data_IF_179433746512
#
_entry.id   IF_179433746512
#
_cell.length_a   1.000
_cell.length_b   1.000
_cell.length_c   1.000
_cell.angle_alpha   90.00
_cell.angle_beta   90.00
_cell.angle_gamma   90.00
#
_symmetry.space_group_name_H-M   'P 1'
#
loop_
_entity.id
_entity.type
_entity.pdbx_description
1 polymer ?
#
# COMPACT_ATOMS: atom_id res chain seq x y z
N UNK A 1 -30.26 9.87 49.47
CA UNK A 1 -29.63 9.75 48.38
C UNK A 1 -28.70 9.89 47.49
N UNK A 2 -27.27 9.81 47.44
CA UNK A 2 -26.40 10.28 46.79
C UNK A 2 -26.24 9.62 45.47
N UNK A 3 -26.66 10.87 44.63
CA UNK A 3 -26.44 10.20 42.87
C UNK A 3 -25.35 10.73 42.06
N UNK A 4 -24.65 9.67 41.86
CA UNK A 4 -23.62 9.51 41.36
C UNK A 4 -23.44 9.70 39.66
N UNK A 5 -22.91 11.04 39.42
CA UNK A 5 -23.45 11.30 38.07
C UNK A 5 -21.85 10.54 37.72
N UNK A 6 -21.95 9.79 36.97
CA UNK A 6 -20.69 9.17 35.92
C UNK A 6 -20.88 10.26 34.82
N UNK A 7 -19.59 10.84 34.98
CA UNK A 7 -19.09 11.51 33.72
C UNK A 7 -18.30 10.25 32.69
N UNK A 8 -18.64 10.15 31.79
CA UNK A 8 -18.12 9.16 30.37
C UNK A 8 -16.98 10.13 29.90
N UNK A 9 -16.30 10.63 29.76
CA UNK A 9 -15.79 11.48 28.70
C UNK A 9 -15.36 10.34 27.45
N UNK A 10 -15.64 10.84 26.25
CA UNK A 10 -16.14 10.67 24.91
C UNK A 10 -14.79 11.20 24.04
N UNK A 11 -13.78 10.10 24.33
CA UNK A 11 -12.70 10.97 23.91
C UNK A 11 -12.78 10.49 22.23
N UNK A 12 -12.62 11.50 21.57
CA UNK A 12 -12.88 11.60 20.11
C UNK A 12 -11.99 10.98 19.42
N UNK A 13 -11.28 9.29 18.71
CA UNK A 13 -10.50 8.85 18.15
C UNK A 13 -9.99 9.41 16.82
N UNK A 14 -9.27 10.26 16.79
CA UNK A 14 -8.37 10.50 15.58
C UNK A 14 -8.55 9.80 14.73
N UNK A 15 -8.78 9.66 13.16
CA UNK A 15 -8.38 8.39 11.72
C UNK A 15 -7.66 9.48 11.60
N UNK A 16 -6.36 8.58 10.59
CA UNK A 16 -5.62 9.32 9.38
C UNK A 16 -5.80 8.45 8.59
N UNK A 17 -6.32 9.10 6.92
CA UNK A 17 -6.75 8.43 5.43
C UNK A 17 -5.04 9.06 4.80
N UNK A 18 -4.35 7.95 4.06
CA UNK A 18 -3.27 8.10 3.16
C UNK A 18 -3.72 7.98 1.94
N UNK A 19 -3.80 9.11 1.10
CA UNK A 19 -4.32 9.15 -0.78
C UNK A 19 -3.42 8.78 -1.42
N UNK A 20 -2.83 8.28 -2.41
CA UNK A 20 -2.18 8.35 -2.91
C UNK A 20 -2.66 8.85 -4.65
N UNK A 21 -2.13 10.44 -5.02
CA UNK A 21 -2.13 10.81 -5.82
C UNK A 21 -1.02 10.60 -7.26
N UNK A 22 -1.42 9.35 -7.91
CA UNK A 22 -0.93 9.19 -8.95
C UNK A 22 0.05 10.42 -10.06
N UNK A 23 -0.94 11.07 -10.38
CA UNK A 23 -0.78 12.10 -11.75
C UNK A 23 0.55 13.26 -11.10
N UNK A 24 0.68 13.57 -9.68
CA UNK A 24 0.98 14.45 -8.36
C UNK A 24 2.47 14.38 -8.11
N UNK A 25 2.34 12.54 -7.84
CA UNK A 25 3.53 12.19 -7.27
C UNK A 25 3.20 13.00 -5.64
N UNK A 26 2.03 12.76 -5.40
CA UNK A 26 1.98 13.37 -3.94
C UNK A 26 1.25 12.35 -2.88
N UNK A 27 1.19 11.95 -1.52
CA UNK A 27 0.33 11.40 -1.00
C UNK A 27 -0.33 12.55 0.32
N UNK A 28 -1.72 12.70 0.16
CA UNK A 28 -2.37 13.45 0.85
C UNK A 28 -2.63 13.35 2.35
N UNK A 29 -2.75 13.50 3.32
CA UNK A 29 -2.91 12.91 4.67
C UNK A 29 -4.22 13.63 5.44
N UNK A 30 -5.50 13.22 5.71
CA UNK A 30 -5.89 13.24 6.04
C UNK A 30 -6.78 13.22 7.53
N UNK A 31 -7.28 14.08 7.75
CA UNK A 31 -7.67 13.42 9.73
C UNK A 31 -9.05 13.46 9.83
N UNK A 32 -9.80 12.30 10.31
CA UNK A 32 -11.04 12.84 10.57
C UNK A 32 -11.39 12.17 11.85
N UNK A 33 -12.19 13.71 12.77
CA UNK A 33 -11.99 13.79 14.01
C UNK A 33 -13.44 13.15 14.51
N UNK A 34 -14.06 12.39 13.44
CA UNK A 34 -15.54 11.84 14.33
C UNK A 34 -16.41 12.74 13.43
N UNK A 35 -16.14 13.85 13.03
CA UNK A 35 -17.46 14.58 12.40
C UNK A 35 -17.22 15.29 11.01
N UNK A 36 -15.52 16.03 11.12
CA UNK A 36 -15.04 16.84 9.72
C UNK A 36 -13.65 15.46 9.23
N UNK A 37 -13.64 15.94 7.91
CA UNK A 37 -12.19 15.35 7.54
C UNK A 37 -11.86 16.55 6.77
N UNK A 38 -10.08 16.40 7.40
CA UNK A 38 -9.68 17.81 7.05
C UNK A 38 -8.09 17.14 6.24
N UNK A 39 -7.34 17.70 5.50
CA UNK A 39 -6.08 17.85 4.94
C UNK A 39 -5.09 18.37 5.76
N UNK A 40 -4.06 17.35 6.18
CA UNK A 40 -3.57 17.65 7.31
C UNK A 40 -2.00 18.18 7.22
N UNK A 41 -1.31 17.25 6.22
CA UNK A 41 -0.31 17.08 5.28
C UNK A 41 -0.43 16.77 3.79
N UNK A 42 0.80 17.01 3.06
CA UNK A 42 0.88 16.50 1.76
C UNK A 42 2.03 16.10 1.43
N UNK A 43 2.65 14.83 1.24
CA UNK A 43 3.84 14.85 1.10
C UNK A 43 4.14 14.50 -0.55
N UNK A 44 5.23 15.16 -0.64
CA UNK A 44 5.59 14.87 -1.77
C UNK A 44 6.45 13.32 -1.89
N UNK A 45 6.67 12.45 -2.78
CA UNK A 45 7.24 11.19 -2.94
C UNK A 45 7.49 10.79 -4.38
N UNK A 46 7.73 12.07 -5.02
CA UNK A 46 8.76 11.72 -6.56
C UNK A 46 9.88 12.10 -5.89
N UNK A 47 10.87 11.34 -6.64
CA UNK A 47 12.38 11.06 -6.68
C UNK A 47 13.01 12.29 -7.62
N UNK A 48 12.40 12.26 -9.15
CA UNK A 48 12.70 12.96 -10.06
C UNK A 48 12.12 13.94 -10.35
N UNK A 49 12.51 15.30 -10.33
CA UNK A 49 11.48 16.35 -10.82
C UNK A 49 11.06 16.47 -12.36
N UNK A 50 11.35 15.62 -12.99
CA UNK A 50 11.05 15.47 -14.69
C UNK A 50 10.42 14.98 -14.75
N UNK A 51 10.17 13.49 -13.82
CA UNK A 51 9.31 11.98 -13.98
C UNK A 51 7.90 12.12 -13.30
N UNK A 52 7.39 11.20 -13.42
CA UNK A 52 6.31 11.20 -12.62
C UNK A 52 6.54 9.21 -12.11
N UNK A 53 7.01 9.17 -11.14
CA UNK A 53 7.15 8.12 -10.33
C UNK A 53 5.72 7.45 -10.08
N UNK A 54 4.74 8.06 -10.09
CA UNK A 54 3.00 7.25 -9.91
C UNK A 54 3.24 6.87 -8.42
N UNK A 55 3.04 7.29 -7.29
CA UNK A 55 2.23 6.95 -6.15
C UNK A 55 0.87 6.28 -6.50
N UNK A 56 0.69 4.57 -6.33
CA UNK A 56 0.13 4.15 -6.61
C UNK A 56 -1.44 3.09 -5.48
N UNK A 57 -0.55 1.82 -5.21
CA UNK A 57 -0.63 1.33 -3.94
C UNK A 57 -0.55 1.88 -2.90
N UNK A 58 -1.16 1.82 -1.83
CA UNK A 58 -0.90 2.31 -0.51
C UNK A 58 -1.50 1.48 0.91
N UNK A 59 -0.48 1.12 1.70
CA UNK A 59 -0.73 0.36 2.96
C UNK A 59 -0.31 0.67 4.17
N UNK A 60 -0.67 0.29 5.44
CA UNK A 60 -0.58 0.24 7.06
C UNK A 60 0.18 -0.86 7.46
N UNK A 61 0.85 -0.75 8.41
CA UNK A 61 1.78 -2.13 8.98
C UNK A 61 0.67 -1.84 9.84
N UNK A 62 0.50 -3.32 10.60
CA UNK A 62 -0.23 -3.82 11.81
C UNK A 62 0.06 -2.76 12.77
N UNK A 63 0.92 -2.62 13.00
CA UNK A 63 1.69 -1.90 14.22
C UNK A 63 1.17 -0.19 14.67
N UNK A 64 0.54 0.16 12.90
CA UNK A 64 0.27 1.75 12.57
C UNK A 64 2.21 2.51 12.28
N UNK A 65 2.88 1.64 12.79
CA UNK A 65 4.64 2.60 13.19
C UNK A 65 5.04 3.03 11.72
N UNK A 66 4.61 1.97 10.26
CA UNK A 66 5.41 2.36 8.75
C UNK A 66 3.78 2.24 8.14
N UNK A 67 4.42 3.25 6.83
CA UNK A 67 3.33 2.62 5.74
C UNK A 67 4.24 2.44 4.12
N UNK A 68 3.28 2.05 3.32
CA UNK A 68 3.97 1.75 2.37
C UNK A 68 3.97 1.82 1.20
N UNK A 69 4.26 2.34 -0.02
CA UNK A 69 4.13 2.97 -0.92
C UNK A 69 4.77 2.50 -2.26
N UNK A 70 3.68 2.30 -3.34
CA UNK A 70 4.33 1.61 -4.97
C UNK A 70 4.71 2.74 -5.53
N UNK A 71 5.54 3.27 -6.00
CA UNK A 71 6.03 3.83 -7.29
C UNK A 71 5.89 3.17 -8.41
N UNK A 72 4.89 3.02 -9.19
CA UNK A 72 4.15 2.73 -10.18
C UNK A 72 5.16 2.77 -11.36
N UNK A 73 5.45 4.32 -11.86
CA UNK A 73 6.21 4.47 -13.16
C UNK A 73 7.30 4.47 -13.26
N UNK A 74 8.34 4.03 -12.10
CA UNK A 74 9.71 4.08 -12.14
C UNK A 74 10.11 3.68 -12.92
N UNK A 75 11.15 4.54 -14.06
CA UNK A 75 12.48 3.85 -15.11
C UNK A 75 13.47 3.41 -14.89
N UNK A 76 13.93 2.35 -15.16
CA UNK A 76 13.48 1.01 -16.12
C UNK A 76 12.06 0.18 -14.98
N UNK A 77 12.00 0.16 -13.70
CA UNK A 77 10.98 -0.78 -12.72
C UNK A 77 10.73 0.56 -11.53
N UNK A 78 9.49 -0.08 -11.26
CA UNK A 78 8.89 0.76 -10.02
C UNK A 78 9.42 0.40 -8.56
N UNK A 79 8.84 0.20 -7.62
CA UNK A 79 9.67 0.25 -6.26
C UNK A 79 8.28 -0.02 -5.28
N UNK A 80 8.99 -0.12 -4.40
CA UNK A 80 8.15 0.31 -2.90
C UNK A 80 8.79 0.46 -1.85
N UNK A 81 8.19 1.89 -1.40
CA UNK A 81 9.12 2.86 -0.24
C UNK A 81 8.14 2.48 0.94
N UNK A 82 9.52 2.24 2.33
CA UNK A 82 8.81 2.17 3.09
C UNK A 82 8.76 3.69 4.21
N UNK A 83 7.86 4.13 4.46
CA UNK A 83 8.00 5.61 5.27
C UNK A 83 7.65 5.19 6.69
N UNK A 84 7.87 6.11 7.43
CA UNK A 84 7.67 6.48 8.90
C UNK A 84 6.42 7.33 9.10
N UNK A 85 5.07 6.80 9.76
CA UNK A 85 4.02 7.17 10.54
C UNK A 85 4.09 8.59 11.35
N UNK A 86 5.17 8.70 12.15
CA UNK A 86 5.79 9.27 12.95
C UNK A 86 6.00 10.57 12.52
N UNK A 87 6.73 10.78 10.93
CA UNK A 87 7.13 12.21 10.84
C UNK A 87 7.47 11.65 8.70
N UNK A 88 6.66 11.28 8.11
CA UNK A 88 6.42 10.82 7.25
C UNK A 88 7.86 10.84 6.15
N UNK A 89 8.95 10.37 6.79
CA UNK A 89 10.19 10.30 6.25
C UNK A 89 10.50 9.12 6.10
N UNK A 90 10.98 8.76 4.04
CA UNK A 90 11.41 7.96 3.77
C UNK A 90 12.26 6.91 5.14
N UNK A 91 12.10 5.70 4.75
CA UNK A 91 13.05 4.72 5.50
C UNK A 91 13.58 4.05 4.59
N UNK A 92 13.53 3.23 3.75
CA UNK A 92 14.12 2.17 3.00
C UNK A 92 13.27 2.65 1.74
N UNK A 93 13.93 1.19 0.70
CA UNK A 93 13.38 1.15 -0.58
C UNK A 93 13.71 -0.20 -1.11
N UNK A 94 12.84 -0.89 -1.59
CA UNK A 94 13.12 -1.92 -2.65
C UNK A 94 12.56 -1.67 -3.97
N UNK A 95 13.47 -1.98 -5.20
CA UNK A 95 13.33 -2.57 -6.75
C UNK A 95 12.64 -3.05 -6.51
N UNK A 96 11.44 -3.24 -7.76
CA UNK A 96 10.31 -4.14 -7.82
C UNK A 96 10.74 -4.88 -9.39
N UNK A 97 9.50 -5.10 -9.82
CA UNK A 97 9.57 -5.24 -11.25
C UNK A 97 8.24 -3.78 -11.89
N UNK A 98 7.90 -4.02 -13.23
CA UNK A 98 7.34 -3.15 -13.92
C UNK A 98 5.79 -2.81 -13.45
N UNK A 99 5.86 -1.86 -13.19
CA UNK A 99 4.50 -1.10 -12.41
C UNK A 99 3.64 -1.98 -11.54
N UNK A 100 4.60 -2.01 -10.04
CA UNK A 100 4.15 -2.15 -8.77
C UNK A 100 2.87 -1.64 -8.41
N UNK A 101 1.52 -2.25 -8.63
CA UNK A 101 0.29 -1.63 -8.62
C UNK A 101 -0.38 -1.58 -6.88
N UNK A 102 -1.35 -2.24 -6.75
CA UNK A 102 -1.56 -2.94 -5.27
C UNK A 102 -0.84 -3.18 -4.55
N UNK A 103 -0.80 -2.96 -3.38
CA UNK A 103 0.13 -3.40 -2.31
C UNK A 103 -1.02 -3.55 -0.81
N UNK A 104 -0.65 -4.88 -0.42
CA UNK A 104 -1.52 -5.08 0.81
C UNK A 104 -0.23 -5.82 1.89
N UNK A 105 -0.36 -5.57 3.46
CA UNK A 105 0.80 -6.12 4.26
C UNK A 105 -0.28 -7.33 4.80
N UNK A 106 0.06 -8.56 5.12
CA UNK A 106 -0.74 -9.34 6.23
C UNK A 106 -0.28 -9.18 7.49
N UNK A 107 -1.22 -9.04 8.27
CA UNK A 107 -1.67 -9.37 9.61
C UNK A 107 -1.02 -10.46 9.80
N UNK A 108 -1.18 -11.58 9.89
CA UNK A 108 -0.63 -13.11 9.85
C UNK A 108 0.54 -12.86 10.08
N UNK A 109 1.57 -12.70 8.98
CA UNK A 109 3.02 -13.02 8.94
C UNK A 109 3.87 -11.94 8.56
N UNK A 110 2.86 -10.53 8.62
CA UNK A 110 3.63 -9.52 8.50
C UNK A 110 4.54 -9.27 6.87
N UNK A 111 3.89 -9.67 6.16
CA UNK A 111 4.88 -9.94 4.77
C UNK A 111 3.79 -8.92 3.79
N UNK A 112 4.40 -8.23 3.07
CA UNK A 112 3.92 -7.72 1.74
C UNK A 112 3.81 -7.90 0.74
N UNK A 113 2.42 -8.11 0.07
CA UNK A 113 1.74 -8.74 -1.39
C UNK A 113 1.85 -7.40 -2.33
N UNK A 114 2.70 -7.51 -3.42
CA UNK A 114 3.00 -6.38 -4.53
C UNK A 114 2.59 -6.92 -5.70
N UNK A 115 1.24 -6.30 -6.16
CA UNK A 115 0.86 -7.04 -7.36
C UNK A 115 1.55 -6.33 -8.65
N UNK A 116 2.05 -7.27 -9.92
CA UNK A 116 2.42 -6.33 -10.86
C UNK A 116 1.49 -6.12 -11.72
N UNK A 117 1.36 -4.73 -12.79
CA UNK A 117 0.06 -4.56 -13.35
C UNK A 117 0.84 -4.99 -14.29
N UNK A 118 1.92 -4.69 -14.64
CA UNK A 118 2.78 -4.75 -16.09
C UNK A 118 2.60 -4.09 -17.01
N UNK A 119 1.70 -2.77 -17.24
CA UNK A 119 1.50 -1.20 -18.06
C UNK A 119 2.65 -1.70 -18.59
N UNK A 120 2.29 -0.97 -19.84
CA UNK A 120 3.61 -0.85 -21.03
C UNK A 120 4.64 -1.81 -21.15
N UNK A 121 4.29 -3.14 -20.54
CA UNK A 121 4.78 -4.17 -20.60
C UNK A 121 4.63 -4.78 -21.75
N UNK A 122 4.90 -6.61 -22.14
CA UNK A 122 4.54 -7.39 -23.21
C UNK A 122 3.47 -7.67 -22.27
N UNK A 123 2.49 -8.14 -23.26
CA UNK A 123 1.27 -8.53 -23.00
C UNK A 123 1.62 -10.08 -22.25
N UNK A 124 2.48 -10.02 -21.33
CA UNK A 124 2.63 -11.37 -20.67
C UNK A 124 2.22 -12.21 -19.71
N UNK A 125 2.14 -13.48 -18.94
CA UNK A 125 2.08 -13.38 -17.32
C UNK A 125 2.49 -12.46 -16.61
N UNK A 126 1.91 -11.92 -15.70
CA UNK A 126 2.82 -11.40 -14.66
C UNK A 126 2.92 -12.26 -13.19
N UNK A 127 2.99 -11.30 -12.27
CA UNK A 127 3.25 -11.65 -10.60
C UNK A 127 2.68 -11.25 -9.67
N UNK A 128 2.39 -11.74 -8.48
CA UNK A 128 2.80 -11.32 -7.15
C UNK A 128 3.90 -10.90 -6.24
N UNK A 129 4.97 -10.09 -5.59
CA UNK A 129 5.80 -10.55 -5.17
C UNK A 129 5.07 -10.24 -4.11
N UNK A 130 5.96 -11.32 -3.42
CA UNK A 130 6.41 -11.06 -1.72
C UNK A 130 7.74 -10.95 -1.12
N UNK A 131 7.36 -9.58 -0.07
CA UNK A 131 8.65 -8.82 0.16
C UNK A 131 8.34 -9.14 1.57
N UNK A 132 9.48 -8.95 2.05
CA UNK A 132 10.01 -8.71 3.83
C UNK A 132 9.52 -7.22 4.35
N UNK A 133 9.15 -6.84 4.88
CA UNK A 133 9.19 -5.44 5.07
C UNK A 133 10.17 -5.02 6.16
N UNK A 134 10.75 -5.77 6.76
CA UNK A 134 11.62 -5.01 7.94
C UNK A 134 13.15 -5.13 7.23
N UNK A 135 13.60 -6.22 5.93
CA UNK A 135 14.57 -5.96 5.25
C UNK A 135 14.43 -5.17 3.92
N UNK A 136 13.08 -4.89 3.95
CA UNK A 136 13.05 -4.53 2.23
C UNK A 136 13.87 -5.14 1.38
N UNK A 137 13.42 -6.32 1.30
CA UNK A 137 13.80 -7.19 -0.15
C UNK A 137 12.64 -8.65 -0.60
N UNK A 138 12.60 -8.49 -1.71
CA UNK A 138 12.38 -9.72 -2.56
C UNK A 138 12.21 -10.90 -1.98
N UNK A 139 11.32 -11.74 -1.33
CA UNK A 139 11.48 -12.88 -1.11
C UNK A 139 11.11 -13.76 -2.24
N UNK A 140 9.87 -14.30 -2.67
CA UNK A 140 9.72 -14.45 -3.96
C UNK A 140 8.65 -14.36 -5.49
N UNK A 141 8.30 -14.43 -6.31
CA UNK A 141 7.43 -13.77 -6.93
C UNK A 141 6.37 -15.36 -7.24
N UNK A 142 5.24 -14.84 -7.29
CA UNK A 142 3.98 -16.05 -7.08
C UNK A 142 3.29 -15.52 -8.97
N UNK A 143 3.78 -16.84 -9.70
CA UNK A 143 2.66 -16.37 -11.39
C UNK A 143 1.12 -16.21 -11.05
N UNK A 144 0.68 -15.03 -11.77
CA UNK A 144 -0.53 -15.00 -11.76
C UNK A 144 -0.57 -14.80 -13.37
N UNK A 145 -2.04 -14.37 -13.55
CA UNK A 145 -2.66 -14.05 -15.16
C UNK A 145 -1.78 -12.39 -16.12
N UNK A 146 -2.40 -12.20 -16.84
CA UNK A 146 -2.16 -11.03 -17.54
C UNK A 146 -2.90 -9.64 -17.08
N UNK A 147 -1.90 -8.51 -16.56
CA UNK A 147 -2.22 -7.77 -16.01
C UNK A 147 -3.26 -7.94 -15.39
N UNK A 148 -2.86 -8.10 -13.86
CA UNK A 148 -3.01 -8.58 -12.71
C UNK A 148 -3.27 -7.01 -11.95
N UNK A 149 -4.14 -6.53 -11.38
CA UNK A 149 -4.04 -5.42 -10.48
C UNK A 149 -4.63 -5.05 -9.19
N UNK A 150 -6.35 -5.88 -9.82
CA UNK A 150 -7.04 -5.76 -7.97
C UNK A 150 -6.15 -6.87 -7.16
N UNK A 151 -6.07 -6.47 -5.59
CA UNK A 151 -5.69 -7.59 -4.91
C UNK A 151 -6.67 -7.33 -3.45
N UNK A 152 -6.59 -8.24 -2.89
CA UNK A 152 -6.83 -8.56 -1.32
C UNK A 152 -6.54 -9.50 -0.52
N UNK A 153 -6.42 -9.27 0.78
CA UNK A 153 -5.91 -10.20 1.57
C UNK A 153 -7.70 -10.69 2.39
N UNK A 154 -7.61 -12.29 2.88
CA UNK A 154 -8.31 -12.73 3.27
C UNK A 154 -8.59 -11.75 4.83
N UNK A 155 -9.83 -11.94 5.30
CA UNK A 155 -9.71 -11.19 6.76
C UNK A 155 -8.80 -11.89 7.98
N UNK A 156 -8.83 -13.06 7.54
CA UNK A 156 -8.22 -14.00 8.31
C UNK A 156 -6.33 -13.98 8.11
N UNK A 157 -6.10 -13.18 6.87
CA UNK A 157 -4.68 -13.39 6.27
C UNK A 157 -3.81 -14.03 6.35
N UNK A 158 -5.00 -15.70 5.78
CA UNK A 158 -4.43 -17.23 5.38
C UNK A 158 -4.39 -16.67 3.74
N UNK A 159 -5.13 -16.01 2.70
CA UNK A 159 -4.99 -15.61 1.02
C UNK A 159 -5.03 -14.66 1.17
N UNK A 160 -4.21 -14.24 0.10
CA UNK A 160 -4.08 -13.53 -1.23
C UNK A 160 -5.02 -13.44 -2.24
N UNK A 161 -5.38 -13.12 -2.80
CA UNK A 161 -6.78 -12.72 -4.02
C UNK A 161 -6.23 -12.08 -4.91
N UNK A 162 -5.63 -12.12 -6.17
CA UNK A 162 -5.52 -11.56 -7.58
C UNK A 162 -6.10 -11.91 -8.35
N UNK A 163 -6.78 -10.40 -9.31
CA UNK A 163 -7.28 -10.82 -10.16
C UNK A 163 -6.76 -9.74 -11.94
N UNK A 164 -6.83 -11.05 -12.78
CA UNK A 164 -5.82 -11.07 -14.03
C UNK A 164 -6.87 -10.57 -15.25
N UNK A 165 -6.65 -9.10 -15.36
CA UNK A 165 -7.89 -8.70 -15.76
C UNK A 165 -8.17 -8.94 -17.75
N UNK A 166 -6.95 -8.94 -18.11
CA UNK A 166 -6.85 -9.63 -19.71
C UNK A 166 -7.07 -10.97 -20.01
N UNK A 167 -6.61 -11.49 -18.80
CA UNK A 167 -6.75 -13.09 -18.67
C UNK A 167 -8.34 -13.91 -18.27
N UNK A 168 -8.95 -13.02 -17.04
CA UNK A 168 -10.35 -12.65 -17.21
C UNK A 168 -9.93 -14.00 -16.26
N UNK A 169 -8.79 -14.27 -14.77
CA UNK A 169 -8.85 -15.21 -13.82
C UNK A 169 -8.57 -14.35 -12.44
N UNK A 170 -8.93 -15.17 -11.49
CA UNK A 170 -8.78 -14.92 -9.95
C UNK A 170 -7.74 -16.18 -9.76
N UNK A 171 -6.96 -15.88 -9.02
CA UNK A 171 -5.94 -16.45 -8.53
C UNK A 171 -6.16 -16.07 -6.78
N UNK A 172 -6.17 -17.40 -5.75
CA UNK A 172 -5.83 -17.31 -4.75
C UNK A 172 -4.49 -18.21 -4.31
N UNK A 173 -4.04 -17.49 -3.33
CA UNK A 173 -2.50 -17.55 -2.87
C UNK A 173 -2.67 -17.94 -1.45
N UNK A 174 -1.80 -18.79 -0.95
CA UNK A 174 -1.64 -19.10 0.47
C UNK A 174 -0.73 -17.80 0.62
N UNK A 175 -1.01 -17.43 2.05
CA UNK A 175 -0.53 -15.88 2.56
C UNK A 175 0.21 -16.07 3.59
#
# INVERSE_FOLDING_TARGET
FLSFLIFHTVFSQDYYVYVAAESDDQVSVLKFDGKEIIETDRISVGIMPTENEGPHGITIDPSGKYWYLTLAHGSPNGSVVKYSTENNEPLSKVELGLFPATIQISKKTGLLYVVYFNLHGLMKTSTVSVVDPEYMVEITKIKTGIMPHGSRLSPDGNFHYSVAMMSGELFEIDA
#
